data_IF_929851750745
#
_entry.id   IF_929851750745
#
_cell.length_a   1.000
_cell.length_b   1.000
_cell.length_c   1.000
_cell.angle_alpha   90.00
_cell.angle_beta   90.00
_cell.angle_gamma   90.00
#
_symmetry.space_group_name_H-M   'P 1'
#
loop_
_entity.id
_entity.type
_entity.pdbx_description
1 polymer ?
#
# COMPACT_ATOMS: atom_id res chain seq x y z
N UNK A 1 -29.39 42.14 18.33
CA UNK A 1 -27.95 41.74 18.68
C UNK A 1 -28.41 40.32 19.33
N UNK A 2 -29.10 39.54 19.39
CA UNK A 2 -29.53 38.33 19.84
C UNK A 2 -29.62 37.29 18.47
N UNK A 3 -29.77 37.79 17.74
CA UNK A 3 -29.92 37.09 16.72
C UNK A 3 -28.49 36.93 15.58
N UNK A 4 -28.01 37.60 15.91
CA UNK A 4 -26.51 37.76 15.12
C UNK A 4 -25.27 36.85 16.16
N UNK A 5 -25.72 36.39 17.72
CA UNK A 5 -25.32 36.15 18.33
C UNK A 5 -25.91 34.19 18.12
N UNK A 6 -26.83 34.16 17.95
CA UNK A 6 -27.18 32.95 17.39
C UNK A 6 -26.60 32.19 16.15
N UNK A 7 -26.79 32.53 15.20
CA UNK A 7 -26.38 32.69 13.92
C UNK A 7 -24.69 32.07 14.01
N UNK A 8 -23.87 33.18 14.76
CA UNK A 8 -22.55 32.73 15.38
C UNK A 8 -22.17 31.24 15.75
N UNK A 9 -23.06 31.73 17.15
CA UNK A 9 -23.04 29.93 18.16
C UNK A 9 -23.26 28.69 17.07
N UNK A 10 -24.53 28.62 16.20
CA UNK A 10 -24.48 27.49 15.23
C UNK A 10 -23.22 27.90 14.40
N UNK A 11 -22.74 28.77 13.93
CA UNK A 11 -21.57 28.37 12.70
C UNK A 11 -20.29 27.37 13.44
N UNK A 12 -20.12 27.62 14.81
CA UNK A 12 -19.34 27.32 15.74
C UNK A 12 -19.50 25.90 16.15
N UNK A 13 -20.80 25.74 16.41
CA UNK A 13 -21.13 24.26 16.43
C UNK A 13 -21.03 23.67 15.42
N UNK A 14 -21.29 24.10 14.94
CA UNK A 14 -21.47 23.00 12.98
C UNK A 14 -19.74 22.87 12.51
N UNK A 15 -18.57 24.34 12.95
CA UNK A 15 -17.32 24.26 12.87
C UNK A 15 -16.51 22.74 14.08
N UNK A 16 -17.43 22.94 15.22
CA UNK A 16 -16.49 22.08 15.90
C UNK A 16 -16.75 20.67 15.63
N UNK A 17 -18.24 20.49 15.11
CA UNK A 17 -18.89 19.41 14.73
C UNK A 17 -18.13 18.67 13.24
N UNK A 18 -17.76 19.52 12.17
CA UNK A 18 -17.12 18.94 11.65
C UNK A 18 -15.71 18.69 11.79
N UNK A 19 -14.84 19.40 12.59
CA UNK A 19 -13.59 19.28 12.89
C UNK A 19 -13.73 17.58 13.81
N UNK A 20 -14.51 17.38 14.52
CA UNK A 20 -14.77 15.82 14.98
C UNK A 20 -14.79 14.93 14.27
N UNK A 21 -15.48 15.09 13.38
CA UNK A 21 -15.75 14.52 12.04
C UNK A 21 -14.50 14.44 11.11
N UNK A 22 -13.92 15.45 10.89
CA UNK A 22 -12.86 15.10 10.02
C UNK A 22 -11.98 14.31 10.80
N UNK A 23 -11.38 14.85 12.00
CA UNK A 23 -10.62 14.10 12.70
C UNK A 23 -10.79 12.12 13.08
N UNK A 24 -11.89 12.25 13.58
CA UNK A 24 -12.22 10.97 13.86
C UNK A 24 -12.75 9.94 12.28
N UNK A 25 -12.89 10.29 11.15
CA UNK A 25 -13.57 9.88 9.84
C UNK A 25 -12.18 9.57 8.99
N UNK A 26 -10.89 10.58 9.13
CA UNK A 26 -9.98 10.27 8.85
C UNK A 26 -8.33 10.49 8.96
N UNK A 27 -7.47 9.98 8.67
CA UNK A 27 -6.41 9.81 9.51
C UNK A 27 -5.77 10.85 9.88
N UNK A 28 -6.62 12.25 9.80
CA UNK A 28 -5.98 13.36 10.46
C UNK A 28 -5.09 13.04 11.64
N UNK A 29 -5.53 12.20 12.76
CA UNK A 29 -4.70 12.06 13.55
C UNK A 29 -3.33 11.59 13.53
N UNK A 30 -2.74 10.81 12.26
CA UNK A 30 -1.32 10.67 11.78
C UNK A 30 -0.64 12.10 11.92
N UNK A 31 -0.88 12.86 11.50
CA UNK A 31 -0.42 14.13 11.37
C UNK A 31 -0.03 15.17 13.02
N UNK A 32 -0.58 14.44 13.85
CA UNK A 32 -0.55 14.72 15.10
C UNK A 32 1.03 14.35 15.57
N UNK A 33 1.14 12.85 15.13
CA UNK A 33 2.17 12.66 15.10
C UNK A 33 3.88 13.13 14.39
N UNK A 34 3.42 13.72 13.63
CA UNK A 34 4.75 14.33 13.25
C UNK A 34 5.95 14.76 14.25
N UNK A 35 5.43 15.70 15.69
CA UNK A 35 6.84 15.75 16.76
C UNK A 35 7.39 14.42 16.79
N UNK A 36 6.94 13.56 16.68
CA UNK A 36 7.73 12.31 17.01
C UNK A 36 8.69 11.77 15.84
N UNK A 37 8.28 12.18 14.62
CA UNK A 37 8.76 11.82 13.11
C UNK A 37 10.13 12.72 13.59
N UNK A 38 9.91 13.74 13.81
CA UNK A 38 11.11 14.96 13.85
C UNK A 38 12.04 14.92 14.62
N UNK A 39 11.73 14.06 16.29
CA UNK A 39 12.45 13.39 17.31
C UNK A 39 13.62 12.60 16.57
N UNK A 40 12.25 11.45 16.22
CA UNK A 40 13.38 10.31 15.98
C UNK A 40 14.03 10.80 14.80
N UNK A 41 14.19 11.39 13.66
CA UNK A 41 14.67 12.03 12.32
C UNK A 41 16.39 12.68 13.46
N UNK A 42 16.21 13.74 14.44
CA UNK A 42 17.02 13.66 15.45
C UNK A 42 17.97 12.91 16.45
N UNK A 43 17.15 11.98 16.65
CA UNK A 43 18.28 11.05 17.29
C UNK A 43 19.13 10.05 16.26
N UNK A 44 18.59 9.79 14.93
CA UNK A 44 19.28 8.95 13.75
C UNK A 44 20.13 10.22 13.81
N UNK A 45 20.16 11.37 13.27
CA UNK A 45 20.65 12.44 13.08
C UNK A 45 22.52 12.96 14.42
N UNK A 46 21.92 12.26 15.71
CA UNK A 46 23.03 12.28 16.27
C UNK A 46 24.12 10.79 16.10
N UNK A 47 23.41 9.69 15.97
CA UNK A 47 24.22 8.61 15.82
C UNK A 47 25.24 8.52 14.39
N UNK A 48 24.26 9.32 13.35
CA UNK A 48 24.67 9.52 12.03
C UNK A 48 24.49 11.14 11.59
N UNK A 49 25.77 11.94 11.35
CA UNK A 49 25.26 13.60 11.01
C UNK A 49 25.74 13.49 9.69
N UNK A 50 25.56 12.24 8.88
CA UNK A 50 25.23 13.13 6.99
C UNK A 50 24.27 12.25 6.39
N UNK A 51 23.46 11.68 7.55
CA UNK A 51 22.23 11.58 7.48
C UNK A 51 21.58 12.65 7.18
N UNK A 52 19.99 12.15 5.84
CA UNK A 52 19.16 13.79 5.16
C UNK A 52 18.25 13.14 5.50
N UNK A 53 16.72 14.42 6.07
CA UNK A 53 16.00 13.97 6.59
C UNK A 53 15.24 12.68 5.33
N UNK A 54 15.52 12.81 3.62
CA UNK A 54 15.10 12.09 2.87
C UNK A 54 15.42 10.79 3.04
N UNK A 55 16.46 10.56 3.36
CA UNK A 55 17.46 9.15 3.28
C UNK A 55 16.29 8.54 4.91
N UNK A 56 16.49 9.71 5.69
CA UNK A 56 15.86 9.18 7.17
C UNK A 56 13.95 8.41 6.82
N UNK A 57 13.35 8.97 5.99
CA UNK A 57 12.37 8.73 5.44
C UNK A 57 12.57 7.36 4.24
N UNK A 58 13.14 7.54 3.60
CA UNK A 58 12.88 6.08 2.69
C UNK A 58 13.67 5.04 3.85
N UNK A 59 14.50 5.38 4.40
CA UNK A 59 14.82 4.05 5.50
C UNK A 59 13.82 3.55 6.30
N UNK A 60 13.09 4.58 6.64
CA UNK A 60 11.93 4.18 7.85
C UNK A 60 10.28 3.71 7.15
N UNK A 61 9.93 3.95 5.77
CA UNK A 61 9.30 3.82 5.00
C UNK A 61 9.32 3.13 3.88
N UNK A 62 10.48 2.39 3.67
CA UNK A 62 10.85 1.23 2.57
C UNK A 62 10.45 0.24 3.31
N UNK A 63 9.87 -1.48 2.41
CA UNK A 63 9.30 -2.31 2.82
C UNK A 63 10.67 -3.60 3.04
N UNK A 64 11.65 -2.85 3.22
CA UNK A 64 12.90 -3.64 3.69
C UNK A 64 13.09 -4.05 5.10
N UNK A 65 13.22 -5.01 5.23
CA UNK A 65 13.46 -5.73 6.58
C UNK A 65 14.49 -4.85 7.62
N UNK A 66 14.57 -3.66 8.18
CA UNK A 66 15.84 -3.36 9.15
C UNK A 66 16.00 -3.93 10.53
N UNK A 67 16.90 -4.37 10.91
CA UNK A 67 17.64 -5.52 11.13
C UNK A 67 17.89 -4.39 13.31
N UNK A 68 17.48 -3.10 13.13
CA UNK A 68 17.70 -2.28 13.90
C UNK A 68 16.59 -2.85 15.01
N UNK A 69 16.65 -2.91 16.48
CA UNK A 69 15.95 -2.87 17.74
C UNK A 69 14.98 -2.07 17.63
N UNK A 70 14.50 -0.91 17.01
CA UNK A 70 13.76 0.24 17.40
C UNK A 70 12.09 -0.41 16.82
N UNK A 71 12.08 -0.98 16.48
CA UNK A 71 10.44 -1.36 15.77
C UNK A 71 9.76 -0.70 16.67
N UNK A 72 9.48 -0.46 18.07
CA UNK A 72 8.51 0.04 18.78
C UNK A 72 8.12 1.06 18.83
N UNK A 73 9.96 2.43 18.30
CA UNK A 73 9.84 3.61 18.16
C UNK A 73 9.28 3.56 17.16
N UNK A 74 9.68 2.75 15.76
CA UNK A 74 9.03 2.96 14.52
C UNK A 74 7.64 2.98 14.37
N UNK A 75 6.83 2.32 15.12
CA UNK A 75 5.92 2.08 15.21
C UNK A 75 4.69 3.48 15.53
N UNK A 76 5.54 4.32 16.35
CA UNK A 76 4.96 5.65 16.39
C UNK A 76 5.29 6.80 15.16
N UNK A 77 5.68 6.51 14.26
CA UNK A 77 5.89 7.38 13.35
C UNK A 77 4.29 7.10 12.96
N UNK A 78 4.08 8.62 12.13
CA UNK A 78 2.87 8.64 11.36
C UNK A 78 3.05 7.64 10.20
N UNK A 79 1.58 7.38 9.77
CA UNK A 79 1.30 6.55 8.92
C UNK A 79 2.01 4.99 8.41
N UNK A 80 2.81 4.92 9.77
CA UNK A 80 4.03 3.45 9.44
C UNK A 80 2.86 2.67 9.44
N UNK A 81 2.02 2.85 10.40
CA UNK A 81 0.59 0.87 10.86
C UNK A 81 -0.38 1.89 10.46
N UNK A 82 -1.08 0.67 10.07
CA UNK A 82 -2.74 1.22 9.70
C UNK A 82 -3.14 0.39 11.01
N UNK A 83 -3.81 1.70 11.66
CA UNK A 83 -4.69 1.47 13.00
C UNK A 83 -6.10 0.78 12.03
N UNK A 84 -6.39 0.08 12.01
CA UNK A 84 -8.11 -0.52 11.41
C UNK A 84 -8.33 0.60 12.28
N UNK A 85 -8.49 -0.02 13.55
CA UNK A 85 -9.68 0.22 14.79
C UNK A 85 -10.59 1.40 14.66
N UNK A 86 -9.80 2.59 13.94
CA UNK A 86 -10.76 3.71 13.80
C UNK A 86 -11.71 4.07 12.94
N UNK A 87 -11.74 3.34 11.68
CA UNK A 87 -12.36 3.10 10.28
C UNK A 87 -13.68 2.44 10.56
N UNK A 88 -13.75 2.53 11.47
CA UNK A 88 -15.51 1.70 11.82
C UNK A 88 -16.21 2.79 10.64
N UNK A 89 -16.78 3.37 10.07
CA UNK A 89 -18.05 3.92 9.54
C UNK A 89 -19.46 3.53 10.02
N UNK A 90 -20.39 3.56 10.42
CA UNK A 90 -21.72 2.84 10.03
C UNK A 90 -22.22 2.54 8.69
N UNK A 91 -21.58 3.60 7.62
CA UNK A 91 -22.27 3.56 6.75
C UNK A 91 -20.96 2.36 5.55
N UNK A 92 -20.23 1.74 6.37
CA UNK A 92 -19.06 0.64 5.35
C UNK A 92 -19.03 -0.31 6.42
N UNK A 93 -19.51 -1.35 5.44
CA UNK A 93 -19.20 -2.39 6.22
C UNK A 93 -17.55 -2.83 6.32
N UNK A 94 -17.69 -3.48 7.72
CA UNK A 94 -16.19 -3.56 8.55
C UNK A 94 -15.38 -4.04 7.14
N UNK A 95 -14.24 -3.57 6.70
CA UNK A 95 -12.74 -4.03 5.71
C UNK A 95 -12.79 -5.79 6.26
N UNK A 96 -13.46 -6.57 5.34
CA UNK A 96 -12.94 -7.88 5.32
C UNK A 96 -10.80 -7.79 4.98
N UNK A 97 -10.63 -8.41 6.33
CA UNK A 97 -8.85 -8.33 6.12
C UNK A 97 -8.88 -9.77 5.03
N UNK A 98 -8.29 -9.02 3.88
CA UNK A 98 -8.15 -10.38 2.81
C UNK A 98 -6.70 -10.60 2.82
N UNK A 99 -6.67 -11.70 4.01
CA UNK A 99 -4.88 -12.65 3.77
C UNK A 99 -4.88 -12.99 2.38
N UNK A 100 -4.30 -11.95 1.59
CA UNK A 100 -3.12 -12.88 0.50
C UNK A 100 -2.54 -13.32 0.78
N UNK A 101 -2.17 -14.17 0.88
CA UNK A 101 -1.28 -15.45 1.32
C UNK A 101 -0.24 -14.63 -0.13
N UNK A 102 0.50 -14.65 0.04
CA UNK A 102 1.44 -14.11 -1.13
C UNK A 102 1.78 -15.35 -1.78
N UNK A 103 1.42 -15.38 -3.23
CA UNK A 103 2.02 -16.67 -4.13
C UNK A 103 3.24 -17.15 -3.49
N UNK A 104 3.46 -18.42 -3.04
CA UNK A 104 4.65 -19.52 -2.85
C UNK A 104 4.68 -19.71 -4.03
N UNK A 105 5.68 -18.96 -4.94
CA UNK A 105 6.18 -19.40 -6.03
C UNK A 105 7.43 -20.56 -5.59
N UNK A 106 7.13 -21.91 -5.44
CA UNK A 106 8.04 -22.45 -5.46
C UNK A 106 9.17 -22.67 -6.50
N UNK A 107 9.66 -21.68 -6.12
CA UNK A 107 11.40 -21.77 -6.94
C UNK A 107 11.54 -23.57 -7.36
N UNK A 108 10.95 -24.23 -7.79
CA UNK A 108 10.73 -25.59 -8.44
C UNK A 108 12.88 -25.65 -8.84
N UNK A 109 13.68 -25.90 -7.78
CA UNK A 109 15.01 -26.39 -8.16
C UNK A 109 14.89 -26.74 -9.60
N UNK A 110 15.79 -25.91 -10.58
CA UNK A 110 15.45 -26.55 -11.99
C UNK A 110 15.63 -27.91 -12.03
N UNK A 111 14.50 -28.74 -11.87
CA UNK A 111 14.15 -29.64 -12.63
C UNK A 111 14.30 -30.29 -13.83
N UNK A 112 15.07 -29.63 -14.70
CA UNK A 112 15.67 -30.36 -15.49
C UNK A 112 14.41 -30.32 -16.55
N UNK A 113 14.28 -29.47 -17.75
CA UNK A 113 13.63 -29.98 -18.59
C UNK A 113 14.26 -31.69 -19.33
N UNK A 114 13.68 -32.22 -18.85
CA UNK A 114 13.94 -33.56 -19.72
C UNK A 114 14.35 -33.19 -21.14
N UNK A 115 15.83 -32.82 -21.44
CA UNK A 115 16.02 -32.18 -22.88
C UNK A 115 15.92 -33.58 -23.59
N UNK A 116 14.42 -34.08 -24.36
CA UNK A 116 13.82 -34.89 -24.49
C UNK A 116 14.65 -35.55 -26.23
N UNK A 117 16.31 -36.49 -25.89
CA UNK A 117 17.08 -36.55 -26.79
C UNK A 117 16.46 -37.05 -28.34
N UNK A 118 15.39 -37.28 -27.79
CA UNK A 118 14.23 -37.86 -29.12
C UNK A 118 13.21 -36.89 -29.45
N UNK A 119 13.08 -35.69 -29.25
CA UNK A 119 12.08 -34.92 -30.06
C UNK A 119 12.75 -34.87 -31.68
N UNK A 120 11.99 -35.41 -32.04
CA UNK A 120 11.80 -35.54 -33.54
C UNK A 120 10.70 -34.43 -33.83
N UNK A 121 11.49 -33.20 -34.70
CA UNK A 121 10.59 -32.38 -35.14
C UNK A 121 9.50 -32.52 -36.20
N UNK A 122 7.97 -32.68 -35.72
CA UNK A 122 7.40 -33.02 -36.72
C UNK A 122 7.92 -32.00 -38.04
N UNK A 123 7.58 -32.68 -39.58
CA UNK A 123 8.47 -31.39 -40.40
C UNK A 123 7.22 -30.20 -41.20
N UNK A 124 6.25 -30.17 -39.90
CA UNK A 124 5.08 -29.35 -40.32
C UNK A 124 4.79 -28.07 -39.55
N UNK A 125 6.11 -27.34 -38.86
CA UNK A 125 5.99 -26.15 -38.29
C UNK A 125 5.68 -25.17 -39.05
N UNK A 126 5.49 -25.35 -40.29
CA UNK A 126 5.32 -23.93 -41.09
C UNK A 126 3.48 -24.15 -40.92
N UNK A 127 2.58 -25.09 -40.75
CA UNK A 127 1.18 -25.54 -40.39
C UNK A 127 1.18 -24.71 -39.28
N UNK A 128 1.69 -24.26 -38.07
CA UNK A 128 0.69 -24.63 -36.64
C UNK A 128 0.79 -22.70 -36.23
N UNK A 129 1.88 -22.08 -37.28
CA UNK A 129 0.97 -20.57 -37.40
C UNK A 129 0.28 -19.97 -38.41
N UNK A 130 -0.21 -20.76 -39.00
CA UNK A 130 -1.25 -20.18 -40.33
C UNK A 130 -1.97 -19.14 -39.94
N UNK A 131 -2.76 -17.85 -40.56
CA UNK A 131 -3.86 -17.19 -40.01
C UNK A 131 -5.39 -17.85 -40.31
N UNK A 132 -6.24 -17.80 -40.00
CA UNK A 132 -7.40 -18.10 -40.33
C UNK A 132 -7.65 -17.71 -42.18
N UNK A 133 -7.91 -18.93 -42.60
CA UNK A 133 -7.84 -19.09 -44.09
C UNK A 133 -9.61 -18.47 -44.39
N UNK A 134 -9.79 -17.31 -44.98
CA UNK A 134 -11.30 -17.16 -45.63
C UNK A 134 -11.88 -18.31 -46.09
N UNK A 135 -12.92 -18.66 -45.59
CA UNK A 135 -13.79 -20.03 -46.42
C UNK A 135 -13.14 -19.78 -47.82
N UNK A 136 -13.00 -20.98 -48.77
CA UNK A 136 -13.20 -20.95 -49.69
C UNK A 136 -15.04 -21.13 -49.89
N UNK A 137 -14.88 -20.03 -50.82
CA UNK A 137 -16.25 -19.95 -51.21
C UNK A 137 -16.26 -20.97 -52.32
N UNK A 138 -17.83 -22.38 -51.64
CA UNK A 138 -18.01 -23.19 -52.60
C UNK A 138 -18.54 -22.44 -53.64
N UNK A 139 -17.42 -22.36 -54.99
CA UNK A 139 -18.73 -22.63 -56.28
C UNK A 139 -18.96 -23.89 -56.91
N UNK A 140 -20.12 -23.79 -57.10
CA UNK A 140 -20.82 -25.13 -57.51
C UNK A 140 -19.90 -25.65 -58.81
#
# INVERSE_FOLDING_TARGET
MIFFTFATVKKWIALILFAVYAFSSTELREIAKLPVLIQHYNEHRQLNHSITFSQYLVDHYNNLPHTDNDQERDNQLPFKQVDSTVMSSPAIPPSCAINLKRPVMSVVKDVLFPKNDQFIPSGNFSRIWQPPRSGSSIIA
#
